data_IF_002234759967
#
_entry.id   IF_002234759967
#
_cell.length_a   1.000
_cell.length_b   1.000
_cell.length_c   1.000
_cell.angle_alpha   90.00
_cell.angle_beta   90.00
_cell.angle_gamma   90.00
#
_symmetry.space_group_name_H-M   'P 1'
#
loop_
_entity.id
_entity.type
_entity.pdbx_description
1 polymer ?
#
# COMPACT_ATOMS: atom_id res chain seq x y z
N UNK A 1 -26.35 15.49 -38.24
CA UNK A 1 -27.14 16.08 -37.02
C UNK A 1 -27.15 15.24 -35.85
N UNK A 2 -26.59 16.03 -34.62
CA UNK A 2 -26.73 15.43 -33.15
C UNK A 2 -26.62 13.92 -32.76
N UNK A 3 -25.68 13.27 -31.42
CA UNK A 3 -24.72 14.06 -30.63
C UNK A 3 -24.20 12.83 -29.71
N UNK A 4 -23.17 13.03 -29.42
CA UNK A 4 -22.73 13.08 -28.51
C UNK A 4 -23.55 12.79 -26.90
N UNK A 5 -23.10 11.67 -26.81
CA UNK A 5 -23.57 11.41 -25.14
C UNK A 5 -22.34 10.48 -24.56
N UNK A 6 -21.93 11.00 -23.91
CA UNK A 6 -20.54 10.27 -23.30
C UNK A 6 -21.71 9.89 -22.08
N UNK A 7 -21.13 8.44 -21.39
CA UNK A 7 -21.63 8.46 -19.89
C UNK A 7 -20.76 8.73 -18.94
N UNK A 8 -20.95 9.40 -18.16
CA UNK A 8 -20.07 10.46 -17.46
C UNK A 8 -19.91 9.14 -15.89
N UNK A 9 -18.68 8.96 -15.21
CA UNK A 9 -18.27 7.98 -14.51
C UNK A 9 -19.14 8.68 -13.24
N UNK A 10 -20.10 7.96 -12.59
CA UNK A 10 -20.66 8.14 -11.10
C UNK A 10 -19.31 8.46 -10.43
N UNK A 11 -19.64 9.70 -9.97
CA UNK A 11 -19.09 10.12 -8.89
C UNK A 11 -19.45 9.62 -7.61
N UNK A 12 -18.50 8.80 -6.61
CA UNK A 12 -18.66 7.58 -5.66
C UNK A 12 -18.53 8.65 -4.60
N UNK A 13 -20.06 9.45 -4.06
CA UNK A 13 -20.00 10.53 -2.98
C UNK A 13 -19.55 9.88 -1.45
N UNK A 14 -19.14 10.45 -0.91
CA UNK A 14 -18.36 9.43 0.49
C UNK A 14 -19.35 9.92 1.35
N UNK A 15 -19.19 9.05 2.35
CA UNK A 15 -20.66 9.17 3.24
C UNK A 15 -20.68 10.54 3.94
N UNK A 16 -21.85 10.86 3.60
CA UNK A 16 -21.84 12.12 5.38
C UNK A 16 -21.89 11.43 6.53
N UNK A 17 -20.68 11.59 6.84
CA UNK A 17 -20.98 11.89 8.76
C UNK A 17 -21.54 12.82 9.17
N UNK A 18 -22.33 13.42 9.14
CA UNK A 18 -23.25 14.77 9.79
C UNK A 18 -24.25 13.77 10.47
N UNK A 19 -24.73 12.17 10.64
CA UNK A 19 -25.61 11.65 11.13
C UNK A 19 -25.91 11.30 12.68
N UNK A 20 -24.34 11.54 13.06
CA UNK A 20 -23.78 11.25 14.79
C UNK A 20 -23.69 12.59 15.90
N UNK A 21 -25.09 13.58 15.51
CA UNK A 21 -24.88 14.55 16.30
C UNK A 21 -26.57 14.87 16.89
N UNK A 22 -27.58 13.81 16.87
CA UNK A 22 -28.95 14.57 17.94
C UNK A 22 -28.67 13.45 19.11
N UNK A 23 -27.86 13.40 20.26
CA UNK A 23 -28.51 13.44 21.62
C UNK A 23 -28.75 14.74 22.16
N UNK A 24 -30.17 15.74 22.15
CA UNK A 24 -30.20 16.19 23.27
C UNK A 24 -29.54 16.45 24.29
N UNK A 25 -28.38 17.00 25.23
CA UNK A 25 -28.38 17.32 26.51
C UNK A 25 -29.49 18.48 26.69
N UNK A 26 -30.39 17.92 27.67
CA UNK A 26 -31.06 19.43 28.37
C UNK A 26 -30.26 19.89 28.91
N UNK A 27 -30.02 21.11 29.26
CA UNK A 27 -29.68 22.67 29.27
C UNK A 27 -30.23 22.88 30.39
N UNK A 28 -30.02 22.57 31.88
CA UNK A 28 -30.63 23.06 32.95
C UNK A 28 -29.42 24.52 33.31
N UNK A 29 -30.28 25.52 33.52
CA UNK A 29 -29.23 26.77 33.93
C UNK A 29 -29.01 26.18 35.33
N UNK A 30 -27.26 25.30 35.71
CA UNK A 30 -26.92 26.14 37.21
C UNK A 30 -26.18 27.21 36.95
N UNK A 31 -27.49 28.03 38.06
CA UNK A 31 -27.01 29.48 37.91
C UNK A 31 -26.20 29.47 39.54
N UNK A 32 -25.05 28.48 39.69
CA UNK A 32 -24.01 28.08 41.06
C UNK A 32 -22.84 28.49 40.43
N UNK A 33 -22.22 29.98 40.72
CA UNK A 33 -20.97 30.08 40.67
C UNK A 33 -20.19 30.01 41.94
N UNK A 34 -19.97 28.83 42.08
CA UNK A 34 -18.98 28.48 43.02
C UNK A 34 -17.37 28.90 43.14
N UNK A 35 -16.80 28.87 41.74
CA UNK A 35 -15.10 29.14 41.55
C UNK A 35 -14.74 30.12 40.39
N UNK A 36 -15.13 31.19 40.46
CA UNK A 36 -14.43 32.29 40.30
C UNK A 36 -13.22 32.41 40.68
N UNK A 37 -12.57 32.03 39.97
CA UNK A 37 -11.01 31.76 41.36
C UNK A 37 -10.50 31.44 40.42
N UNK A 38 -9.05 32.12 39.86
CA UNK A 38 -7.91 32.32 38.73
C UNK A 38 -7.52 30.74 38.48
N UNK A 39 -7.95 30.07 37.22
CA UNK A 39 -6.83 29.66 37.04
C UNK A 39 -5.45 30.18 36.37
N UNK A 40 -4.47 29.79 37.46
CA UNK A 40 -3.38 30.71 37.19
C UNK A 40 -2.67 29.65 36.13
N UNK A 41 -2.70 30.21 35.20
CA UNK A 41 -1.77 29.35 33.53
C UNK A 41 -0.17 29.01 34.16
N UNK A 42 0.44 29.55 34.88
CA UNK A 42 1.88 29.26 35.76
C UNK A 42 1.60 28.09 36.91
N UNK A 43 0.45 27.73 37.14
CA UNK A 43 0.81 26.43 38.15
C UNK A 43 1.46 25.32 37.56
N UNK A 44 1.72 24.46 38.59
CA UNK A 44 3.10 23.59 38.41
C UNK A 44 2.13 22.57 37.99
N UNK A 45 0.59 22.28 38.29
CA UNK A 45 -0.30 21.43 37.32
C UNK A 45 -0.23 21.32 35.88
N UNK A 46 0.29 22.65 35.12
CA UNK A 46 0.17 22.57 33.57
C UNK A 46 1.39 22.55 32.82
N UNK A 47 2.84 22.58 33.99
CA UNK A 47 4.16 21.90 33.71
C UNK A 47 4.18 20.77 33.51
N UNK A 48 3.12 19.99 33.78
CA UNK A 48 3.33 18.24 33.31
C UNK A 48 1.97 18.18 32.65
N UNK A 49 1.28 18.76 32.56
CA UNK A 49 0.62 18.64 31.11
C UNK A 49 1.27 19.18 30.02
N UNK A 50 2.65 19.13 29.77
CA UNK A 50 3.63 19.19 28.70
C UNK A 50 3.12 18.30 27.74
N UNK A 51 2.12 18.29 26.58
CA UNK A 51 1.70 16.99 25.53
C UNK A 51 3.00 16.70 24.94
N UNK A 52 3.50 15.78 25.25
CA UNK A 52 4.42 15.26 24.20
C UNK A 52 4.68 15.34 23.46
N UNK A 53 5.49 15.98 22.41
CA UNK A 53 5.44 16.18 20.93
C UNK A 53 5.28 14.37 20.18
N UNK A 54 4.44 14.72 19.93
CA UNK A 54 4.04 13.55 18.74
C UNK A 54 5.46 13.08 17.89
N UNK A 55 5.82 11.29 18.18
CA UNK A 55 7.18 10.97 17.29
C UNK A 55 6.65 11.22 15.63
N UNK A 56 5.92 11.37 15.16
CA UNK A 56 5.75 11.98 13.96
C UNK A 56 6.41 13.56 13.86
N UNK A 57 6.06 14.51 15.19
CA UNK A 57 6.51 15.94 14.73
C UNK A 57 7.77 15.75 15.17
N UNK A 58 8.58 15.04 15.99
CA UNK A 58 10.19 15.12 16.04
C UNK A 58 10.79 14.61 14.72
N UNK A 59 10.06 14.06 13.76
CA UNK A 59 10.45 13.65 12.76
C UNK A 59 10.50 14.15 11.75
N UNK A 60 9.69 15.02 11.43
CA UNK A 60 8.97 15.99 10.92
C UNK A 60 10.45 17.26 10.93
N UNK A 61 10.30 18.00 12.45
CA UNK A 61 11.34 18.53 12.71
C UNK A 61 13.32 18.68 12.31
N UNK A 62 13.26 17.26 12.29
CA UNK A 62 14.50 16.48 12.74
C UNK A 62 15.07 15.83 10.98
N UNK A 63 13.47 15.76 9.99
CA UNK A 63 14.03 15.76 8.94
C UNK A 63 15.08 16.52 7.77
N UNK A 64 15.89 15.67 7.01
CA UNK A 64 16.68 16.97 5.80
C UNK A 64 14.88 17.43 4.80
N UNK A 65 15.58 18.49 4.34
CA UNK A 65 14.50 18.87 3.38
C UNK A 65 14.50 17.59 1.82
N UNK A 66 13.60 18.28 1.75
CA UNK A 66 13.02 17.48 -0.10
C UNK A 66 13.60 17.66 -0.58
N UNK A 67 14.22 16.42 -1.62
CA UNK A 67 15.58 15.97 -2.36
C UNK A 67 14.84 17.00 -3.87
N UNK A 68 13.66 17.25 -3.46
CA UNK A 68 12.52 18.08 -5.59
C UNK A 68 13.38 19.37 -5.55
N UNK A 69 13.05 19.67 -6.68
CA UNK A 69 13.62 20.84 -7.31
C UNK A 69 12.40 21.77 -6.56
N UNK A 70 13.07 23.03 -5.62
CA UNK A 70 11.93 23.94 -5.07
C UNK A 70 10.99 23.58 -3.75
N UNK A 71 11.26 22.78 -3.65
CA UNK A 71 10.96 21.96 -2.14
C UNK A 71 11.21 22.04 -1.08
N UNK A 72 10.75 22.75 -0.12
CA UNK A 72 11.27 22.90 1.27
C UNK A 72 10.73 22.11 2.26
N UNK A 73 9.46 21.30 2.19
CA UNK A 73 9.08 20.47 2.73
C UNK A 73 9.86 19.26 3.37
N UNK A 74 9.54 18.67 4.60
CA UNK A 74 10.02 17.41 5.23
C UNK A 74 10.35 16.29 4.85
N UNK A 75 11.54 15.66 4.23
CA UNK A 75 11.60 14.87 3.87
C UNK A 75 11.97 13.33 4.33
N UNK A 76 10.69 12.80 4.73
CA UNK A 76 10.72 12.17 5.84
C UNK A 76 10.48 10.63 4.74
N UNK A 77 10.49 10.46 3.39
CA UNK A 77 10.25 9.45 2.86
C UNK A 77 11.63 8.94 2.41
N UNK A 78 12.18 7.86 2.22
CA UNK A 78 12.85 7.33 1.03
C UNK A 78 12.60 6.74 0.48
N UNK A 79 13.17 7.55 -1.26
CA UNK A 79 13.10 6.76 -2.59
C UNK A 79 14.20 5.78 -3.17
N UNK A 80 13.90 4.26 -3.82
CA UNK A 80 15.11 4.52 -4.19
C UNK A 80 15.61 5.13 -5.83
N UNK A 81 16.79 5.17 -5.68
CA UNK A 81 17.58 5.75 -7.22
C UNK A 81 17.25 5.08 -8.34
N UNK A 82 16.96 4.14 -8.20
CA UNK A 82 17.14 3.15 -9.64
C UNK A 82 18.08 1.64 -9.20
N UNK A 83 17.76 0.97 -10.78
CA UNK A 83 18.98 -0.27 -10.64
C UNK A 83 20.42 0.27 -11.19
N UNK A 84 21.27 -0.38 -10.45
CA UNK A 84 22.39 -0.56 -10.54
C UNK A 84 22.93 0.64 -9.33
N UNK A 85 21.96 1.25 -8.32
CA UNK A 85 22.42 2.72 -7.01
C UNK A 85 22.09 1.87 -5.88
N UNK A 86 21.81 0.54 -5.94
CA UNK A 86 21.53 -0.44 -4.37
C UNK A 86 22.07 0.39 -3.53
N UNK A 87 20.89 0.45 -2.41
CA UNK A 87 21.55 1.67 -1.20
C UNK A 87 21.62 3.16 -1.59
N UNK A 88 21.40 3.31 -1.91
CA UNK A 88 21.20 4.53 -2.20
C UNK A 88 19.75 5.12 -2.49
N UNK A 89 19.20 6.32 -2.04
CA UNK A 89 18.22 6.83 -1.46
C UNK A 89 17.83 8.60 -1.76
N UNK A 90 16.87 8.88 -2.20
CA UNK A 90 16.75 10.19 -2.46
C UNK A 90 15.65 10.27 -1.23
N UNK A 91 14.96 11.39 -0.61
CA UNK A 91 14.68 11.62 0.08
C UNK A 91 13.49 12.52 0.07
N UNK A 92 12.49 11.99 0.15
CA UNK A 92 11.05 13.15 -0.21
C UNK A 92 10.12 13.50 0.66
N UNK A 93 9.12 14.45 0.48
CA UNK A 93 8.06 14.57 1.22
C UNK A 93 6.79 13.48 0.37
N UNK A 94 5.89 13.60 1.05
CA UNK A 94 4.56 12.48 0.65
C UNK A 94 3.86 12.88 -0.70
N UNK A 95 3.95 14.44 -1.09
CA UNK A 95 3.75 14.49 -2.33
C UNK A 95 4.38 13.89 -3.78
N UNK A 96 5.98 14.45 -3.53
CA UNK A 96 7.10 13.71 -4.37
C UNK A 96 6.85 12.69 -4.33
N UNK A 97 7.19 12.04 -3.64
CA UNK A 97 6.90 10.21 -3.11
C UNK A 97 6.12 9.37 -3.89
N UNK A 98 4.64 10.13 -4.04
CA UNK A 98 3.98 10.13 -5.07
C UNK A 98 4.22 9.75 -6.22
N UNK A 99 4.25 11.00 -6.80
CA UNK A 99 5.11 11.48 -7.97
C UNK A 99 6.06 10.71 -8.51
N UNK A 100 6.97 10.22 -7.39
CA UNK A 100 8.20 9.62 -8.04
C UNK A 100 8.05 8.28 -8.19
N UNK A 101 7.08 7.65 -6.78
CA UNK A 101 6.32 6.20 -7.50
C UNK A 101 5.65 5.80 -8.69
N UNK A 102 4.91 7.23 -9.02
CA UNK A 102 4.09 7.08 -10.59
C UNK A 102 4.96 6.61 -11.72
N UNK A 103 6.07 7.52 -11.40
CA UNK A 103 6.69 7.53 -13.22
C UNK A 103 8.04 6.28 -12.12
N UNK A 104 8.39 5.56 -11.38
CA UNK A 104 9.16 4.83 -11.14
C UNK A 104 8.73 3.24 -12.18
N UNK A 105 9.72 2.61 -12.76
CA UNK A 105 10.40 1.63 -12.85
C UNK A 105 11.12 0.87 -12.92
N UNK A 106 11.21 -0.17 -12.02
CA UNK A 106 12.41 -1.12 -11.79
C UNK A 106 13.01 -1.55 -12.96
N UNK A 107 11.91 -2.13 -13.76
CA UNK A 107 12.67 -2.64 -15.07
C UNK A 107 12.88 -1.95 -16.12
N UNK A 108 13.12 -0.58 -15.83
CA UNK A 108 13.47 -0.14 -16.68
C UNK A 108 14.58 -0.18 -17.79
N UNK A 109 14.67 -0.73 -18.90
CA UNK A 109 16.34 -1.10 -19.59
C UNK A 109 16.35 -2.44 -19.71
N UNK A 110 15.53 -3.07 -19.40
CA UNK A 110 15.28 -4.38 -19.31
C UNK A 110 14.58 -4.93 -20.39
N UNK A 111 14.88 -5.70 -21.36
CA UNK A 111 13.98 -6.33 -22.64
C UNK A 111 12.75 -7.21 -21.99
N UNK A 112 12.02 -7.11 -22.48
CA UNK A 112 10.40 -7.21 -21.75
C UNK A 112 10.36 -8.90 -22.08
N UNK A 113 11.40 -9.89 -22.68
CA UNK A 113 11.61 -11.45 -22.51
C UNK A 113 12.04 -11.55 -21.28
N UNK A 114 13.27 -11.23 -20.46
CA UNK A 114 13.49 -11.10 -19.17
C UNK A 114 12.55 -10.86 -18.00
N UNK A 115 11.78 -9.50 -18.49
CA UNK A 115 10.92 -9.53 -17.61
C UNK A 115 9.56 -10.59 -17.16
N UNK A 116 9.39 -11.07 -18.46
CA UNK A 116 8.33 -12.15 -18.89
C UNK A 116 8.88 -13.33 -18.27
N UNK A 117 10.37 -13.63 -17.90
CA UNK A 117 11.16 -14.53 -16.93
C UNK A 117 10.80 -14.28 -16.06
N UNK A 118 11.21 -12.90 -15.20
CA UNK A 118 11.20 -12.57 -13.87
C UNK A 118 9.81 -12.97 -13.13
N UNK A 119 9.15 -12.44 -13.59
CA UNK A 119 6.92 -12.87 -13.60
C UNK A 119 7.19 -14.35 -13.40
N UNK A 120 7.71 -15.11 -14.56
CA UNK A 120 7.36 -16.39 -14.19
C UNK A 120 7.41 -16.54 -13.08
N UNK A 121 9.22 -16.77 -12.86
CA UNK A 121 9.94 -17.21 -11.59
C UNK A 121 9.51 -16.42 -10.07
N UNK A 122 8.93 -15.35 -10.24
CA UNK A 122 8.28 -14.63 -9.01
C UNK A 122 7.21 -15.41 -8.69
N UNK A 123 6.24 -15.72 -9.96
CA UNK A 123 5.39 -16.28 -9.21
C UNK A 123 5.34 -18.11 -8.48
N UNK A 124 6.46 -18.16 -8.90
CA UNK A 124 6.99 -19.53 -8.21
C UNK A 124 8.07 -19.63 -7.00
N UNK A 125 8.19 -18.10 -6.85
CA UNK A 125 8.90 -17.49 -5.41
C UNK A 125 9.76 -17.66 -5.65
N UNK A 126 10.93 -17.99 -6.79
CA UNK A 126 12.31 -18.49 -7.17
C UNK A 126 12.53 -19.94 -6.95
N UNK A 127 11.41 -20.47 -7.33
CA UNK A 127 11.62 -21.94 -6.31
C UNK A 127 11.80 -22.98 -7.65
N UNK A 128 13.42 -23.98 -7.64
CA UNK A 128 13.45 -24.21 -9.40
C UNK A 128 11.95 -25.50 -9.07
N UNK A 129 11.02 -25.75 -9.94
CA UNK A 129 10.18 -26.63 -10.09
C UNK A 129 10.51 -27.85 -11.38
N UNK A 130 10.51 -29.04 -10.59
CA UNK A 130 10.76 -30.27 -11.17
C UNK A 130 9.42 -30.75 -12.17
N UNK A 131 9.07 -31.41 -13.09
CA UNK A 131 7.96 -32.04 -13.71
C UNK A 131 7.85 -33.61 -12.64
N UNK A 132 6.75 -33.02 -12.36
CA UNK A 132 6.43 -34.32 -11.10
C UNK A 132 5.62 -34.85 -12.22
N UNK A 133 6.09 -36.18 -12.75
CA UNK A 133 5.15 -36.85 -13.95
C UNK A 133 4.12 -37.87 -13.51
N UNK A 134 3.01 -37.94 -13.61
CA UNK A 134 1.98 -38.73 -13.48
C UNK A 134 2.77 -40.02 -14.18
N UNK A 135 2.93 -40.90 -14.00
CA UNK A 135 4.00 -42.54 -14.02
C UNK A 135 4.26 -42.67 -15.53
N UNK A 136 5.35 -42.87 -15.82
CA UNK A 136 6.10 -43.01 -16.84
C UNK A 136 5.60 -44.32 -17.22
N UNK A 137 5.40 -45.17 -16.04
CA UNK A 137 5.04 -46.46 -15.77
C UNK A 137 4.12 -47.21 -16.43
N UNK A 138 3.13 -46.35 -16.86
CA UNK A 138 2.24 -46.68 -17.17
C UNK A 138 1.60 -46.63 -18.66
N UNK A 139 2.65 -46.27 -19.59
CA UNK A 139 2.56 -45.89 -20.55
C UNK A 139 3.28 -47.41 -21.82
N UNK A 140 2.99 -48.84 -21.20
CA UNK A 140 3.49 -49.83 -22.01
C UNK A 140 2.49 -51.16 -21.61
N UNK A 141 1.33 -51.15 -21.36
CA UNK A 141 0.29 -52.39 -21.04
C UNK A 141 -0.47 -52.19 -21.76
N UNK A 142 -1.21 -51.93 -22.58
CA UNK A 142 -2.18 -52.33 -23.53
C UNK A 142 -2.25 -51.88 -25.32
N UNK A 143 -1.65 -52.96 -25.34
CA UNK A 143 -2.33 -53.87 -26.97
C UNK A 143 -1.50 -55.28 -27.18
N UNK A 144 -2.13 -55.84 -26.28
CA UNK A 144 -1.96 -57.25 -26.80
C UNK A 144 -3.01 -58.13 -27.32
N UNK A 145 -3.02 -58.25 -28.65
CA UNK A 145 -4.17 -58.14 -29.64
C UNK A 145 -4.30 -60.12 -28.95
N UNK A 146 -5.66 -60.12 -28.67
CA UNK A 146 -6.39 -61.64 -28.55
C UNK A 146 -6.45 -62.80 -29.83
N UNK A 147 -5.40 -63.59 -29.65
CA UNK A 147 -5.40 -65.52 -30.18
C UNK A 147 -6.18 -65.87 -29.65
N UNK A 148 -6.96 -66.30 -30.66
CA UNK A 148 -8.36 -67.48 -30.15
C UNK A 148 -7.91 -68.60 -31.26
N UNK A 149 -7.39 -69.79 -30.40
CA UNK A 149 -7.28 -70.98 -31.15
C UNK A 149 -7.95 -71.98 -29.75
N UNK A 150 -8.88 -72.52 -30.39
CA UNK A 150 -9.79 -73.34 -29.63
C UNK A 150 -8.93 -74.78 -29.65
N UNK A 151 -8.86 -75.83 -28.63
CA UNK A 151 -8.45 -77.43 -29.68
C UNK A 151 -10.28 -77.86 -28.99
N UNK A 152 -11.11 -78.77 -29.52
CA UNK A 152 -12.22 -79.80 -28.97
C UNK A 152 -11.82 -80.76 -29.27
N UNK A 153 -12.10 -81.47 -27.88
CA UNK A 153 -11.94 -82.72 -27.46
C UNK A 153 -13.42 -83.62 -28.48
#
# INVERSE_FOLDING_TARGET
MRASDAESPAAHNPPDYRQYRRRAILVVPNNDSHNAGSMKLDSKLFDHLRVKPDENRLLRDSAPKCEWEGCDQPGLYPAPKGRGQEGQYHRFCLDHVREYNKGYNYFSGVPDEEVIAQQKADQTGNRPTWFVGVNAYGKGRGRGQARRTGYGY
#
